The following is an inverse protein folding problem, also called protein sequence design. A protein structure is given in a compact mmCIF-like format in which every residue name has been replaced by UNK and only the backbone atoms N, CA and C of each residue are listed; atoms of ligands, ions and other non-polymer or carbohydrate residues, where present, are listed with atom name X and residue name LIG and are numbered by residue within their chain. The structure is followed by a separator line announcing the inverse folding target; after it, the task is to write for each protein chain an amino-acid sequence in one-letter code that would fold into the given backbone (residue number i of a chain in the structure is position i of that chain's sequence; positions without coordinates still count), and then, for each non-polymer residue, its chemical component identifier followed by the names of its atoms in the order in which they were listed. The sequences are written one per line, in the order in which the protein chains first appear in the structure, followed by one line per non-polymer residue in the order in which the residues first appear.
data_IF_271802025506
#
_entry.id   IF_271802025506
#
_cell.length_a   1.000
_cell.length_b   1.000
_cell.length_c   1.000
_cell.angle_alpha   90.00
_cell.angle_beta   90.00
_cell.angle_gamma   90.00
#
_symmetry.space_group_name_H-M   'P 1'
#
loop_
_entity.id
_entity.type
_entity.pdbx_description
1 polymer ?
#
# COMPACT_ATOMS: atom_id res chain seq x y z
N UNK A 1 -56.36 40.62 -23.91
CA UNK A 1 -55.30 40.56 -24.20
C UNK A 1 -54.33 39.86 -23.80
N UNK A 2 -53.77 39.43 -24.20
CA UNK A 2 -52.95 37.90 -24.11
C UNK A 2 -51.38 38.79 -23.77
N UNK A 3 -51.36 38.64 -22.08
CA UNK A 3 -49.95 39.06 -21.78
C UNK A 3 -48.79 38.24 -22.26
N UNK A 4 -47.92 39.29 -23.40
CA UNK A 4 -46.68 38.54 -23.31
C UNK A 4 -45.50 38.02 -21.55
N UNK A 5 -45.79 36.96 -21.71
CA UNK A 5 -44.34 36.27 -21.21
C UNK A 5 -43.21 37.13 -21.35
N UNK A 6 -43.10 37.57 -20.38
CA UNK A 6 -41.47 38.33 -20.15
C UNK A 6 -40.30 36.81 -19.69
N UNK A 7 -40.29 36.76 -21.03
CA UNK A 7 -38.86 35.43 -21.04
C UNK A 7 -37.45 35.54 -20.50
N UNK A 8 -37.11 37.03 -20.21
CA UNK A 8 -36.09 37.44 -19.30
C UNK A 8 -36.66 37.29 -17.49
N UNK A 9 -37.94 37.50 -17.35
CA UNK A 9 -38.00 37.82 -16.01
C UNK A 9 -37.84 36.24 -15.36
N UNK A 10 -38.84 35.41 -16.01
CA UNK A 10 -38.83 34.16 -16.09
C UNK A 10 -37.26 33.27 -15.82
N UNK A 11 -36.34 33.55 -16.57
CA UNK A 11 -34.86 32.86 -16.45
C UNK A 11 -34.42 33.70 -15.37
N UNK A 12 -34.52 34.69 -15.12
CA UNK A 12 -33.76 35.53 -13.68
C UNK A 12 -34.04 34.87 -12.41
N UNK A 13 -35.85 34.18 -12.24
CA UNK A 13 -35.91 33.68 -11.63
C UNK A 13 -35.42 32.40 -10.84
N UNK A 14 -34.71 31.71 -12.44
CA UNK A 14 -33.50 30.53 -12.10
C UNK A 14 -32.74 30.48 -11.64
N UNK A 15 -31.47 31.95 -11.55
CA UNK A 15 -30.29 32.44 -11.31
C UNK A 15 -30.04 31.83 -9.88
N UNK A 16 -30.72 31.65 -8.92
CA UNK A 16 -30.55 31.19 -8.08
C UNK A 16 -30.25 29.92 -8.02
N UNK A 17 -30.69 29.02 -8.49
CA UNK A 17 -30.38 27.69 -9.04
C UNK A 17 -28.81 27.21 -9.36
N UNK A 18 -28.75 28.25 -10.40
CA UNK A 18 -27.31 28.42 -11.01
C UNK A 18 -26.19 28.89 -10.28
N UNK A 19 -26.40 29.76 -9.34
CA UNK A 19 -25.16 30.32 -7.92
C UNK A 19 -25.22 28.89 -7.26
N UNK A 20 -26.21 28.12 -6.91
CA UNK A 20 -26.34 27.06 -5.84
C UNK A 20 -25.29 25.55 -6.81
N UNK A 21 -25.82 25.72 -8.18
CA UNK A 21 -25.18 24.38 -8.84
C UNK A 21 -23.37 24.81 -9.10
N UNK A 22 -23.18 26.17 -9.41
CA UNK A 22 -21.86 26.37 -9.19
C UNK A 22 -21.08 26.17 -7.88
N UNK A 23 -22.11 26.77 -6.75
CA UNK A 23 -21.65 26.23 -5.59
C UNK A 23 -21.33 24.71 -5.41
N UNK A 24 -22.31 24.11 -5.46
CA UNK A 24 -22.36 23.16 -5.55
C UNK A 24 -20.70 22.13 -6.25
N UNK A 25 -20.77 22.26 -7.33
CA UNK A 25 -19.66 21.69 -7.97
C UNK A 25 -18.45 21.84 -7.42
N UNK A 26 -17.91 23.41 -6.72
CA UNK A 26 -16.80 23.66 -5.81
C UNK A 26 -16.96 22.73 -4.73
N UNK A 27 -17.52 22.77 -3.92
CA UNK A 27 -17.73 21.75 -2.72
C UNK A 27 -17.34 20.14 -3.34
N UNK A 28 -17.83 20.07 -4.55
CA UNK A 28 -18.04 18.59 -4.49
C UNK A 28 -16.56 18.19 -4.61
N UNK A 29 -15.77 19.27 -5.80
CA UNK A 29 -14.51 19.31 -5.86
C UNK A 29 -13.93 19.24 -4.78
N UNK A 30 -13.56 20.22 -3.95
CA UNK A 30 -12.93 20.57 -2.60
C UNK A 30 -13.11 19.79 -1.56
N UNK A 31 -14.42 18.75 -1.53
CA UNK A 31 -14.17 18.06 -0.53
C UNK A 31 -14.06 16.53 -0.94
N UNK A 32 -14.00 16.32 -2.24
CA UNK A 32 -13.48 14.80 -3.04
C UNK A 32 -12.45 14.17 -2.28
N UNK A 33 -12.67 13.63 -1.07
CA UNK A 33 -11.46 12.86 -0.62
C UNK A 33 -10.54 12.21 -1.50
N UNK A 34 -9.28 12.18 -1.59
CA UNK A 34 -8.28 11.58 -2.54
C UNK A 34 -7.88 10.00 -2.11
N UNK A 35 -7.64 9.40 -3.02
CA UNK A 35 -7.20 8.28 -2.37
C UNK A 35 -6.03 8.76 -1.78
N UNK A 36 -6.16 7.88 -0.43
CA UNK A 36 -5.01 8.08 0.55
C UNK A 36 -3.50 8.61 -0.07
N UNK A 37 -2.93 9.66 0.36
CA UNK A 37 -1.44 10.15 0.32
C UNK A 37 -0.58 8.60 0.88
N UNK A 38 -1.53 8.90 2.00
CA UNK A 38 -1.01 8.21 3.25
C UNK A 38 -1.01 6.75 3.41
N UNK A 39 0.67 5.82 3.26
CA UNK A 39 0.90 4.64 2.87
C UNK A 39 -0.01 3.68 3.74
N UNK A 40 -0.87 2.93 3.12
CA UNK A 40 -1.71 2.30 4.08
C UNK A 40 -1.03 1.29 4.94
N UNK A 41 -1.78 1.26 6.25
CA UNK A 41 -0.99 0.12 7.28
C UNK A 41 -0.94 -0.87 6.22
N UNK A 42 0.77 -1.24 6.51
CA UNK A 42 1.18 -2.57 5.73
C UNK A 42 1.00 -3.88 6.97
N UNK A 43 -0.07 -4.26 5.81
CA UNK A 43 -0.46 -5.83 6.46
C UNK A 43 0.64 -7.13 6.17
N UNK A 44 0.93 -7.68 7.19
CA UNK A 44 1.78 -9.24 7.01
C UNK A 44 1.18 -9.73 5.77
N UNK A 45 1.85 -9.93 4.48
CA UNK A 45 1.42 -10.88 3.55
C UNK A 45 1.37 -12.22 3.72
N UNK A 46 1.08 -12.89 3.18
CA UNK A 46 2.08 -14.32 2.39
C UNK A 46 3.30 -14.53 1.57
N UNK A 47 4.01 -15.73 1.81
CA UNK A 47 5.83 -15.53 1.73
C UNK A 47 5.36 -14.97 0.39
N UNK A 48 4.66 -15.16 -0.88
CA UNK A 48 4.86 -15.00 -2.46
C UNK A 48 4.45 -13.02 -2.48
N UNK A 49 4.25 -12.72 -1.34
CA UNK A 49 3.56 -10.91 -1.48
C UNK A 49 5.31 -10.10 -0.93
N UNK A 50 5.76 -10.77 -0.63
CA UNK A 50 7.10 -9.78 -0.46
C UNK A 50 8.03 -9.94 -1.59
N UNK A 51 7.57 -10.10 -2.69
CA UNK A 51 8.44 -9.43 -4.03
C UNK A 51 9.43 -9.71 -3.86
N UNK A 52 10.56 -8.84 -3.86
CA UNK A 52 12.30 -8.98 -3.90
C UNK A 52 12.53 -10.34 -3.35
N UNK A 53 11.55 -10.91 -2.00
CA UNK A 53 12.30 -11.07 -0.80
C UNK A 53 11.69 -12.63 -1.09
N UNK A 54 12.83 -13.88 -1.24
CA UNK A 54 12.73 -15.26 -1.08
C UNK A 54 12.70 -15.91 0.50
N UNK A 55 12.25 -16.93 0.22
CA UNK A 55 12.33 -17.85 1.71
C UNK A 55 13.80 -18.63 1.46
N UNK A 56 14.46 -18.84 2.53
CA UNK A 56 15.91 -19.68 2.33
C UNK A 56 15.90 -20.63 3.36
N UNK A 57 14.79 -20.72 4.84
CA UNK A 57 15.15 -21.22 5.91
C UNK A 57 13.85 -20.65 6.35
N UNK A 58 13.09 -22.03 6.95
CA UNK A 58 12.24 -22.39 8.06
C UNK A 58 12.67 -22.70 9.54
N UNK A 59 13.37 -21.49 10.20
CA UNK A 59 14.13 -22.27 11.69
C UNK A 59 12.59 -22.91 12.87
N UNK A 60 12.77 -23.59 13.53
CA UNK A 60 11.97 -24.12 14.43
C UNK A 60 11.63 -23.25 15.72
N UNK A 61 12.59 -22.39 16.04
CA UNK A 61 12.50 -21.21 16.97
C UNK A 61 13.13 -20.01 16.15
N UNK A 62 12.46 -18.84 16.95
CA UNK A 62 13.24 -17.37 16.82
C UNK A 62 14.65 -17.60 16.98
N UNK A 63 15.58 -18.40 17.94
CA UNK A 63 16.87 -18.38 18.33
C UNK A 63 17.38 -18.74 16.95
N UNK A 64 16.98 -19.89 16.45
CA UNK A 64 17.76 -20.37 15.94
C UNK A 64 17.85 -19.62 14.27
N UNK A 65 16.54 -18.94 14.22
CA UNK A 65 16.84 -17.69 13.14
C UNK A 65 17.59 -16.55 13.03
N UNK A 66 17.81 -16.45 14.47
CA UNK A 66 19.01 -15.44 14.74
C UNK A 66 20.53 -15.97 14.07
N UNK A 67 20.40 -17.18 15.20
CA UNK A 67 21.48 -17.65 14.65
C UNK A 67 21.95 -17.60 13.43
N UNK A 68 21.24 -18.16 12.54
CA UNK A 68 21.40 -18.06 10.60
C UNK A 68 21.41 -16.96 10.11
N UNK A 69 20.67 -15.78 10.50
CA UNK A 69 20.61 -14.52 10.23
C UNK A 69 22.30 -14.05 10.16
N UNK A 70 22.48 -13.99 11.64
CA UNK A 70 24.06 -13.96 12.50
C UNK A 70 25.28 -14.31 10.83
N UNK A 71 25.06 -15.59 11.22
CA UNK A 71 25.98 -16.44 9.77
C UNK A 71 25.97 -16.02 8.73
N UNK A 72 24.24 -15.08 7.92
CA UNK A 72 24.19 -14.98 6.75
C UNK A 72 24.76 -13.49 6.42
N UNK A 73 24.99 -12.75 7.99
CA UNK A 73 25.28 -11.13 8.43
C UNK A 73 27.15 -11.10 8.37
N UNK A 74 27.20 -12.34 8.70
CA UNK A 74 29.20 -12.59 8.25
C UNK A 74 29.51 -12.83 7.40
N UNK A 75 28.91 -13.06 6.42
CA UNK A 75 28.92 -13.45 4.80
C UNK A 75 28.65 -12.15 4.00
N UNK A 76 28.08 -11.04 4.59
CA UNK A 76 28.09 -9.93 3.71
C UNK A 76 26.02 -10.21 3.42
N UNK A 77 25.67 -11.18 3.70
CA UNK A 77 24.39 -11.36 3.19
C UNK A 77 23.08 -10.85 3.77
N UNK A 78 22.23 -9.88 3.46
CA UNK A 78 21.23 -9.04 3.63
C UNK A 78 20.26 -10.05 4.48
N UNK A 79 20.07 -10.51 5.34
CA UNK A 79 18.85 -11.63 5.94
C UNK A 79 17.69 -10.89 6.19
N UNK A 80 16.45 -11.34 6.27
CA UNK A 80 15.48 -10.96 7.19
C UNK A 80 14.91 -12.18 8.08
N UNK A 81 14.85 -12.06 9.38
CA UNK A 81 13.83 -12.74 9.94
C UNK A 81 12.51 -11.85 10.08
N UNK A 82 11.36 -13.05 9.83
CA UNK A 82 10.19 -12.22 9.92
C UNK A 82 9.52 -13.23 10.59
N UNK A 83 8.49 -12.67 11.55
CA UNK A 83 7.29 -13.47 12.44
C UNK A 83 6.66 -13.78 11.16
N UNK A 84 6.32 -15.11 10.61
CA UNK A 84 4.72 -14.94 10.10
C UNK A 84 3.97 -16.10 10.71
N UNK A 85 2.47 -16.15 9.86
CA UNK A 85 1.71 -17.10 10.79
C UNK A 85 1.72 -18.73 10.64
N UNK A 86 3.33 -18.93 9.85
CA UNK A 86 3.42 -20.06 9.79
C UNK A 86 4.63 -20.68 10.48
N UNK A 87 5.25 -19.38 11.28
CA UNK A 87 6.08 -19.33 12.03
C UNK A 87 7.03 -18.50 11.59
N UNK A 88 8.55 -18.18 12.42
CA UNK A 88 9.22 -17.29 12.05
C UNK A 88 9.98 -17.92 10.79
N UNK A 89 10.49 -16.86 9.13
CA UNK A 89 10.86 -17.20 8.12
C UNK A 89 11.92 -16.82 8.14
N UNK A 90 13.06 -16.83 7.59
CA UNK A 90 14.49 -16.07 7.40
C UNK A 90 14.47 -15.86 5.26
N UNK A 91 14.50 -14.61 5.22
CA UNK A 91 14.00 -14.14 4.19
C UNK A 91 15.34 -13.31 3.41
N UNK A 92 15.44 -13.54 2.39
CA UNK A 92 17.12 -12.80 1.32
C UNK A 92 16.65 -12.37 0.21
N UNK A 93 17.46 -11.79 -0.60
CA UNK A 93 16.92 -11.16 -1.35
C UNK A 93 17.49 -12.30 -2.52
N UNK A 94 16.54 -12.14 -3.88
CA UNK A 94 16.26 -13.04 -4.82
C UNK A 94 17.52 -13.38 -5.38
N UNK A 95 18.37 -12.35 -5.73
CA UNK A 95 20.18 -12.28 -6.58
C UNK A 95 21.32 -13.50 -5.39
N UNK A 96 20.64 -12.95 -4.03
CA UNK A 96 21.41 -13.83 -2.98
C UNK A 96 21.03 -14.59 -2.45
N UNK A 97 19.87 -15.59 -3.06
CA UNK A 97 19.65 -16.82 -2.32
C UNK A 97 20.22 -18.10 -2.67
N UNK A 98 21.06 -18.07 -3.96
CA UNK A 98 21.98 -19.29 -3.85
C UNK A 98 23.21 -19.17 -3.08
N UNK A 99 24.01 -18.02 -2.84
CA UNK A 99 24.75 -17.73 -2.20
C UNK A 99 24.39 -18.60 -0.76
N UNK A 100 23.15 -17.88 -0.74
CA UNK A 100 22.66 -17.73 1.05
C UNK A 100 22.17 -18.92 1.29
N UNK A 101 21.85 -19.77 0.10
CA UNK A 101 21.24 -21.59 0.93
C UNK A 101 23.25 -22.26 1.10
N UNK A 102 23.89 -21.34 0.13
CA UNK A 102 25.31 -22.26 -0.13
C UNK A 102 25.84 -22.11 1.53
N UNK A 103 26.04 -20.99 1.93
CA UNK A 103 26.30 -20.58 3.60
C UNK A 103 25.82 -20.92 4.49
N UNK A 104 24.13 -21.08 4.60
CA UNK A 104 23.55 -22.23 5.17
C UNK A 104 23.78 -23.62 5.39
N UNK A 105 24.76 -24.31 4.68
CA UNK A 105 24.77 -25.81 3.77
C UNK A 105 26.53 -25.88 4.51
N UNK A 106 27.36 -24.88 4.62
CA UNK A 106 28.85 -24.73 5.16
C UNK A 106 28.81 -24.85 6.81
#
# INVERSE_FOLDING_TARGET
MLGGINNGLFLSSFGGFFAVGILSLILIWAFKRGKSVVARTPKVGGEDDYGALVVIASPNNYIEGELMRLKLATAEIRANLAHTKDGPRLYVFERDEQIARAVLKS
#
